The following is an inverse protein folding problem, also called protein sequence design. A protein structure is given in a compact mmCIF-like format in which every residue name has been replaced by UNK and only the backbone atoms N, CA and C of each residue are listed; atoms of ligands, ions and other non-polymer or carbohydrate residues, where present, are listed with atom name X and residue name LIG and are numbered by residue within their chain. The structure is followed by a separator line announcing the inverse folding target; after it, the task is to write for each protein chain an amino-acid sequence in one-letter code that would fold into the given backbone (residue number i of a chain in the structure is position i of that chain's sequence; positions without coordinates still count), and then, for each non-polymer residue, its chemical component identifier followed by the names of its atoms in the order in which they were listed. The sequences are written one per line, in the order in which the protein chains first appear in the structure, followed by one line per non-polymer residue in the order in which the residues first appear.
data_IF_849372536745
#
_entry.id   IF_849372536745
#
_cell.length_a   1.000
_cell.length_b   1.000
_cell.length_c   1.000
_cell.angle_alpha   90.00
_cell.angle_beta   90.00
_cell.angle_gamma   90.00
#
_symmetry.space_group_name_H-M   'P 1'
#
loop_
_entity.id
_entity.type
_entity.pdbx_description
1 polymer ?
#
# COMPACT_ATOMS: atom_id res chain seq x y z
N UNK A 1 16.34 -41.52 8.49
CA UNK A 1 16.84 -40.80 7.44
C UNK A 1 16.64 -39.25 9.09
N UNK A 2 17.54 -38.54 9.67
CA UNK A 2 17.14 -37.74 10.18
C UNK A 2 17.85 -36.41 9.91
N UNK A 3 16.94 -35.49 9.39
CA UNK A 3 16.95 -33.99 8.59
C UNK A 3 17.99 -32.96 10.24
N UNK A 4 18.86 -32.83 10.42
CA UNK A 4 19.37 -31.71 10.89
C UNK A 4 18.93 -30.55 10.61
N UNK A 5 18.28 -30.06 11.21
CA UNK A 5 17.39 -28.61 11.24
C UNK A 5 18.71 -27.93 11.77
N UNK A 6 19.86 -26.79 10.69
CA UNK A 6 20.58 -25.90 11.17
C UNK A 6 20.01 -24.31 11.42
N UNK A 7 20.21 -23.95 12.41
CA UNK A 7 19.67 -22.73 12.49
C UNK A 7 19.53 -21.75 11.49
N UNK A 8 19.25 -20.97 10.89
CA UNK A 8 19.70 -19.81 9.78
C UNK A 8 20.10 -18.78 10.57
N UNK A 9 21.00 -18.65 10.38
CA UNK A 9 21.33 -17.28 10.93
C UNK A 9 21.52 -15.93 10.18
N UNK A 10 20.66 -14.53 9.93
CA UNK A 10 20.54 -13.68 9.00
C UNK A 10 21.51 -12.47 9.51
N UNK A 11 22.51 -11.91 9.06
CA UNK A 11 23.13 -11.02 9.35
C UNK A 11 22.85 -9.73 8.34
N UNK A 12 22.56 -8.72 8.99
CA UNK A 12 22.26 -7.56 8.47
C UNK A 12 23.60 -6.43 8.06
N UNK A 13 24.14 -6.38 6.91
CA UNK A 13 25.05 -5.44 6.97
C UNK A 13 25.20 -4.43 5.94
N UNK A 14 25.56 -3.14 6.47
CA UNK A 14 24.80 -1.45 6.10
C UNK A 14 26.46 -1.35 5.06
N UNK A 15 26.18 -1.24 4.16
CA UNK A 15 26.94 -0.83 2.76
C UNK A 15 26.93 0.57 2.56
N UNK A 16 28.02 1.23 2.01
CA UNK A 16 27.69 2.62 0.65
C UNK A 16 28.32 2.63 -0.29
N UNK A 17 27.80 3.06 -1.26
CA UNK A 17 28.12 2.73 -2.59
C UNK A 17 29.94 3.19 -2.74
N UNK A 18 30.05 2.40 -3.78
CA UNK A 18 31.08 1.93 -4.36
C UNK A 18 32.67 2.72 -3.01
N UNK A 19 32.47 1.66 -1.70
CA UNK A 19 33.07 1.75 -0.86
C UNK A 19 32.92 0.22 -0.35
N UNK A 20 34.06 -0.35 -0.57
CA UNK A 20 34.55 -1.54 0.09
C UNK A 20 34.26 -1.75 1.64
N UNK A 21 33.60 -2.43 2.23
CA UNK A 21 33.67 -3.06 3.18
C UNK A 21 34.33 -4.65 3.72
N UNK A 22 35.42 -4.38 4.74
CA UNK A 22 36.70 -5.20 4.67
C UNK A 22 35.63 -6.21 6.09
N UNK A 23 35.96 -7.29 5.93
CA UNK A 23 35.76 -8.80 6.77
C UNK A 23 37.31 -9.17 6.57
N UNK A 24 37.16 -10.10 7.98
CA UNK A 24 38.65 -11.19 7.97
C UNK A 24 38.95 -11.77 6.80
N UNK A 25 38.61 -12.16 5.85
CA UNK A 25 39.16 -12.70 5.13
C UNK A 25 38.58 -12.53 3.53
N UNK A 26 37.73 -11.29 3.29
CA UNK A 26 36.95 -10.93 2.55
C UNK A 26 36.30 -9.73 2.49
N UNK A 27 36.23 -8.64 0.86
CA UNK A 27 35.71 -7.65 1.21
C UNK A 27 34.42 -7.87 0.44
N UNK A 28 33.30 -6.81 0.85
CA UNK A 28 32.03 -6.55 -0.22
C UNK A 28 31.87 -5.03 -0.57
N UNK A 29 31.61 -5.39 -2.20
CA UNK A 29 31.20 -3.38 -2.10
C UNK A 29 30.35 -2.88 -2.99
N UNK A 30 29.24 -2.37 -2.49
CA UNK A 30 28.54 -2.06 -3.04
C UNK A 30 28.51 -1.51 -4.56
N UNK A 31 28.14 -2.13 -5.56
CA UNK A 31 28.68 -1.60 -6.83
C UNK A 31 27.64 -0.33 -7.57
N UNK A 32 26.20 -1.27 -7.10
CA UNK A 32 25.14 -0.69 -7.63
C UNK A 32 23.94 -0.84 -6.89
N UNK A 33 22.79 -0.22 -6.68
CA UNK A 33 21.75 -0.27 -6.20
C UNK A 33 20.58 0.31 -7.33
N UNK A 34 19.97 -0.47 -7.94
CA UNK A 34 19.09 -0.01 -9.11
C UNK A 34 17.45 -0.81 -7.51
N UNK A 35 16.68 0.73 -7.95
CA UNK A 35 15.12 -0.04 -7.36
C UNK A 35 14.80 0.00 -8.95
N UNK A 36 13.89 -1.37 -9.11
CA UNK A 36 13.25 -1.61 -10.26
C UNK A 36 12.56 -0.39 -10.72
N UNK A 37 11.95 -0.39 -12.29
CA UNK A 37 11.66 0.68 -12.84
C UNK A 37 9.88 0.62 -11.98
N UNK A 38 9.31 1.03 -10.68
CA UNK A 38 8.14 1.35 -10.26
C UNK A 38 7.65 2.19 -10.80
N UNK A 39 6.41 2.57 -11.45
CA UNK A 39 5.67 3.16 -11.67
C UNK A 39 5.40 3.94 -11.03
N UNK A 40 6.01 5.17 -9.83
CA UNK A 40 5.85 5.50 -8.64
C UNK A 40 5.20 6.77 -9.27
N UNK A 41 5.56 7.52 -9.77
CA UNK A 41 4.66 8.72 -10.78
C UNK A 41 3.28 8.59 -10.60
N UNK A 42 2.42 7.15 -10.66
CA UNK A 42 0.93 7.12 -10.77
C UNK A 42 0.35 6.21 -9.90
N UNK A 43 1.20 5.81 -8.76
CA UNK A 43 0.83 5.06 -7.50
C UNK A 43 0.04 5.78 -6.76
N UNK A 44 -1.03 5.63 -6.49
CA UNK A 44 -1.70 5.92 -4.86
C UNK A 44 -1.98 5.29 -3.79
N UNK A 45 -1.73 5.71 -2.50
CA UNK A 45 -1.47 4.97 -1.54
C UNK A 45 -2.18 4.98 -0.51
N UNK A 46 -2.34 4.33 0.45
CA UNK A 46 -3.28 4.66 1.29
C UNK A 46 -2.53 4.16 2.28
N UNK A 47 -3.00 4.81 4.07
CA UNK A 47 -2.19 4.91 5.39
C UNK A 47 -3.43 5.58 6.09
N UNK A 48 -3.11 4.16 7.02
CA UNK A 48 -3.99 3.89 8.29
C UNK A 48 -3.66 4.69 9.45
N UNK A 49 -2.54 4.89 9.78
CA UNK A 49 -1.77 5.84 10.60
C UNK A 49 -0.52 4.97 11.34
N UNK A 50 -0.37 3.58 10.67
CA UNK A 50 0.86 2.37 11.18
C UNK A 50 1.39 2.04 9.71
N UNK A 51 0.61 1.23 8.97
CA UNK A 51 0.81 0.84 7.89
C UNK A 51 0.61 1.64 6.83
N UNK A 52 1.08 1.21 5.50
CA UNK A 52 0.94 1.58 4.13
C UNK A 52 0.76 0.90 3.19
N UNK A 53 -0.38 0.85 2.06
CA UNK A 53 -0.51 -0.12 0.81
C UNK A 53 -0.66 0.96 0.16
N UNK A 54 0.04 0.30 -1.19
CA UNK A 54 -0.04 0.68 -2.37
C UNK A 54 -1.50 0.27 -2.88
N UNK A 55 -2.10 1.22 -3.51
CA UNK A 55 -3.60 1.28 -3.94
C UNK A 55 -3.45 1.17 -5.55
N UNK A 56 -4.80 0.55 -6.39
CA UNK A 56 -4.66 0.13 -7.73
C UNK A 56 -4.76 1.00 -8.36
N UNK A 57 -4.00 1.79 -9.47
CA UNK A 57 -4.11 3.03 -10.18
C UNK A 57 -5.34 3.76 -9.93
N UNK A 58 -6.50 3.21 -10.06
CA UNK A 58 -7.95 3.96 -10.33
C UNK A 58 -8.21 3.72 -9.02
N UNK A 59 -7.74 4.22 -8.05
CA UNK A 59 -8.59 4.34 -6.48
C UNK A 59 -9.67 5.41 -6.44
N UNK A 60 -10.79 5.30 -6.56
CA UNK A 60 -12.04 6.01 -6.17
C UNK A 60 -13.20 5.45 -5.01
N UNK A 61 -12.84 6.21 -3.61
CA UNK A 61 -13.60 5.24 -2.74
C UNK A 61 -15.02 6.22 -2.94
N UNK A 62 -16.11 5.12 -2.54
CA UNK A 62 -17.24 5.88 -2.85
C UNK A 62 -17.63 7.30 -1.58
N UNK A 63 -16.67 6.90 -0.46
CA UNK A 63 -16.63 8.18 0.34
C UNK A 63 -15.39 8.44 0.71
N UNK A 64 -15.21 10.34 0.11
CA UNK A 64 -13.64 10.53 0.56
C UNK A 64 -14.15 11.87 0.99
N UNK A 65 -13.14 12.10 2.10
CA UNK A 65 -13.72 12.99 3.27
C UNK A 65 -12.01 13.92 3.04
N UNK A 66 -12.72 15.69 3.35
CA UNK A 66 -11.33 16.59 3.42
C UNK A 66 -10.64 16.25 4.59
N UNK A 67 -10.88 15.74 5.69
CA UNK A 67 -10.23 15.31 7.01
C UNK A 67 -10.31 13.94 7.81
N UNK A 68 -9.51 13.76 8.37
CA UNK A 68 -9.34 12.36 9.25
C UNK A 68 -10.75 12.90 9.68
N UNK A 69 -10.69 13.84 10.80
CA UNK A 69 -11.88 14.33 11.78
C UNK A 69 -13.31 13.83 11.08
N UNK A 70 -13.21 14.40 9.95
CA UNK A 70 -14.47 14.36 8.96
C UNK A 70 -14.93 12.68 8.60
N UNK A 71 -13.92 11.86 8.83
CA UNK A 71 -13.78 10.70 8.23
C UNK A 71 -14.41 9.47 9.38
N UNK A 72 -13.56 9.82 10.92
CA UNK A 72 -14.22 9.87 11.50
C UNK A 72 -15.94 10.08 12.51
N UNK A 73 -16.03 11.44 12.08
CA UNK A 73 -17.45 11.67 12.45
C UNK A 73 -18.19 11.29 11.13
N UNK A 74 -17.75 10.81 9.89
CA UNK A 74 -18.69 10.32 9.13
C UNK A 74 -19.59 11.77 8.69
N UNK A 75 -18.74 12.45 8.55
CA UNK A 75 -19.68 13.96 8.34
C UNK A 75 -18.71 14.36 6.47
N UNK A 76 -18.60 13.42 6.11
CA UNK A 76 -18.00 13.68 4.64
C UNK A 76 -18.77 14.07 3.55
N UNK A 77 -18.42 14.70 2.65
CA UNK A 77 -19.57 14.68 1.52
C UNK A 77 -19.48 13.23 0.92
N UNK A 78 -20.72 12.94 0.52
CA UNK A 78 -20.68 11.85 -0.36
C UNK A 78 -20.33 11.90 -1.89
N UNK A 79 -20.01 11.67 -2.32
CA UNK A 79 -19.89 11.53 -4.35
C UNK A 79 -19.82 9.91 -5.03
N UNK A 80 -21.40 9.76 -4.55
CA UNK A 80 -21.57 8.63 -4.85
C UNK A 80 -22.76 8.89 -6.27
N UNK A 81 -22.81 8.31 -7.12
CA UNK A 81 -24.05 7.93 -8.26
C UNK A 81 -24.65 7.25 -7.56
N UNK A 82 -25.98 7.18 -6.27
CA UNK A 82 -26.61 6.59 -6.11
C UNK A 82 -27.91 6.58 -6.59
N UNK A 83 -28.82 6.22 -7.80
CA UNK A 83 -30.00 5.51 -7.71
C UNK A 83 -31.16 5.26 -6.63
N UNK A 84 -32.01 5.83 -5.93
CA UNK A 84 -32.89 5.15 -5.54
C UNK A 84 -34.18 5.24 -5.67
N UNK A 85 -34.72 4.05 -6.10
CA UNK A 85 -36.00 4.16 -6.79
C UNK A 85 -37.23 3.96 -5.56
N UNK A 86 -38.09 4.83 -5.51
CA UNK A 86 -39.39 4.90 -4.55
C UNK A 86 -40.19 3.02 -4.92
N UNK A 87 -40.49 2.96 -3.78
CA UNK A 87 -41.33 1.67 -3.57
C UNK A 87 -42.31 1.99 -2.53
N UNK A 88 -43.66 1.23 -2.46
CA UNK A 88 -44.49 2.08 -1.81
C UNK A 88 -44.21 2.18 -0.02
N UNK A 89 -43.40 1.13 0.27
CA UNK A 89 -43.38 0.53 1.65
C UNK A 89 -41.56 1.22 2.28
N UNK A 90 -40.60 0.72 1.06
CA UNK A 90 -39.71 0.48 1.74
C UNK A 90 -38.55 1.77 0.01
N UNK A 91 -37.86 2.28 0.61
CA UNK A 91 -36.99 2.65 -0.61
C UNK A 91 -35.87 1.90 -0.84
N UNK A 92 -35.44 1.45 -2.28
CA UNK A 92 -34.55 0.94 -2.83
C UNK A 92 -32.91 1.71 -3.67
N UNK A 93 -32.38 1.61 -2.58
CA UNK A 93 -31.08 2.53 -3.31
C UNK A 93 -29.99 1.40 -3.94
N UNK A 94 -29.85 1.50 -4.92
CA UNK A 94 -28.95 0.77 -5.70
C UNK A 94 -27.39 1.50 -5.84
N UNK A 95 -26.55 0.56 -5.33
CA UNK A 95 -25.22 1.42 -5.40
C UNK A 95 -24.80 0.81 -7.02
N UNK A 96 -24.30 1.69 -8.02
CA UNK A 96 -23.74 1.23 -9.22
C UNK A 96 -22.18 1.06 -8.90
N UNK A 97 -21.39 0.41 -8.64
CA UNK A 97 -20.17 0.16 -8.71
C UNK A 97 -20.08 -0.25 -10.13
N UNK A 98 -19.33 0.90 -11.07
CA UNK A 98 -18.99 0.28 -12.49
C UNK A 98 -17.45 0.08 -11.63
N UNK A 99 -17.40 -1.57 -12.49
CA UNK A 99 -15.60 -1.50 -12.12
C UNK A 99 -15.15 -1.50 -13.14
N UNK A 100 -14.43 -0.76 -13.95
CA UNK A 100 -13.91 -0.21 -14.88
C UNK A 100 -12.37 -1.32 -14.88
#
# INVERSE_FOLDING_TARGET
MNTINTPKQTFHIRLSTNQPKTFAWWSLTLSSLGVPPTPVLDSTFIWDGTETAIAPRIYRPPLICGTPEEARNMTCKIEEECKCTPAEVKMRCNYYWKPT
#
